data_IF_311646467894
#
_entry.id   IF_311646467894
#
_cell.length_a   1.000
_cell.length_b   1.000
_cell.length_c   1.000
_cell.angle_alpha   90.00
_cell.angle_beta   90.00
_cell.angle_gamma   90.00
#
_symmetry.space_group_name_H-M   'P 1'
#
loop_
_entity.id
_entity.type
_entity.pdbx_description
1 polymer ?
#
# COMPACT_ATOMS: atom_id res chain seq x y z
N UNK A 1 -22.46 20.33 6.39
CA UNK A 1 -23.11 20.24 7.87
C UNK A 1 -22.39 20.24 9.06
N UNK A 2 -22.64 21.63 9.80
CA UNK A 2 -21.58 22.01 10.75
C UNK A 2 -21.48 20.87 11.67
N UNK A 3 -19.94 20.38 11.77
CA UNK A 3 -19.82 19.47 13.15
C UNK A 3 -19.76 20.34 14.58
N UNK A 4 -20.45 19.79 15.38
CA UNK A 4 -21.08 20.32 16.52
C UNK A 4 -19.68 19.87 16.92
N UNK A 5 -18.44 20.91 16.93
CA UNK A 5 -17.38 21.38 17.81
C UNK A 5 -17.60 21.33 19.50
N UNK A 6 -17.37 20.31 20.18
CA UNK A 6 -17.94 20.56 21.54
C UNK A 6 -16.47 22.06 22.54
N UNK A 7 -16.85 22.07 23.19
CA UNK A 7 -15.87 23.25 24.01
C UNK A 7 -14.59 23.14 24.24
N UNK A 8 -14.12 22.04 23.48
CA UNK A 8 -12.66 21.25 24.05
C UNK A 8 -11.91 20.96 22.64
N UNK A 9 -12.94 21.50 20.98
CA UNK A 9 -12.29 21.16 20.19
C UNK A 9 -12.21 19.49 19.63
N UNK A 10 -13.21 18.71 20.28
CA UNK A 10 -13.40 17.41 20.19
C UNK A 10 -14.53 16.87 19.03
N UNK A 11 -13.89 15.92 18.35
CA UNK A 11 -14.29 15.53 17.07
C UNK A 11 -14.75 14.05 17.32
N UNK A 12 -16.29 12.94 17.57
CA UNK A 12 -16.17 11.73 17.33
C UNK A 12 -15.10 10.73 16.28
N UNK A 13 -14.62 11.29 15.73
CA UNK A 13 -13.47 10.88 14.32
C UNK A 13 -11.99 11.08 15.14
N UNK A 14 -11.91 12.32 15.97
CA UNK A 14 -10.26 12.50 17.14
C UNK A 14 -11.42 13.05 17.70
N UNK A 15 -11.93 12.08 18.96
CA UNK A 15 -12.00 12.23 20.17
C UNK A 15 -10.57 12.57 21.36
N UNK A 16 -9.55 12.25 20.94
CA UNK A 16 -8.39 12.04 21.06
C UNK A 16 -7.18 13.37 20.81
N UNK A 17 -7.72 14.02 20.29
CA UNK A 17 -7.67 15.20 19.61
C UNK A 17 -5.97 15.09 18.98
N UNK A 18 -6.03 13.58 18.13
CA UNK A 18 -4.44 13.34 17.21
C UNK A 18 -3.96 13.98 16.52
N UNK A 19 -5.23 14.73 15.89
CA UNK A 19 -4.19 15.96 15.12
C UNK A 19 -3.27 17.00 16.06
N UNK A 20 -3.43 17.31 16.99
CA UNK A 20 -2.82 18.21 17.54
C UNK A 20 -1.26 17.60 18.23
N UNK A 21 -1.08 16.41 17.77
CA UNK A 21 0.08 15.67 17.68
C UNK A 21 1.05 15.45 16.63
N UNK A 22 0.00 15.89 15.09
CA UNK A 22 0.98 16.06 14.09
C UNK A 22 1.41 17.19 13.81
N UNK A 23 1.97 17.95 12.99
CA UNK A 23 3.06 18.74 12.21
C UNK A 23 1.99 19.38 11.10
N UNK A 24 2.36 20.88 11.33
CA UNK A 24 1.73 21.42 9.80
C UNK A 24 1.41 20.66 8.83
N UNK A 25 2.94 20.33 8.31
CA UNK A 25 3.45 19.61 7.14
C UNK A 25 2.39 18.21 7.41
N UNK A 26 2.47 17.80 8.15
CA UNK A 26 1.91 16.44 8.19
C UNK A 26 0.32 16.53 7.75
N UNK A 27 -0.19 17.88 8.46
CA UNK A 27 -1.48 18.18 8.46
C UNK A 27 -1.93 18.41 6.91
N UNK A 28 -1.09 19.33 6.15
CA UNK A 28 -1.37 19.30 4.75
C UNK A 28 -1.04 18.78 4.23
N UNK A 29 0.07 17.70 4.31
CA UNK A 29 0.10 16.24 3.13
C UNK A 29 -1.45 15.59 3.57
N UNK A 30 -2.26 14.99 4.45
CA UNK A 30 -3.09 14.30 4.89
C UNK A 30 -4.28 14.88 4.10
N UNK A 31 -4.30 16.27 4.28
CA UNK A 31 -5.84 16.86 3.95
C UNK A 31 -5.35 17.46 2.56
N UNK A 32 -4.46 17.05 2.08
CA UNK A 32 -4.19 17.01 0.17
C UNK A 32 -4.63 15.73 -0.05
N UNK A 33 -4.48 14.48 0.45
CA UNK A 33 -4.36 13.40 0.28
C UNK A 33 -6.17 12.88 0.12
N UNK A 34 -6.14 13.67 1.71
CA UNK A 34 -8.31 13.10 1.25
C UNK A 34 -8.74 14.29 0.45
N UNK A 35 -8.62 15.10 -0.06
CA UNK A 35 -8.90 15.97 -1.04
C UNK A 35 -8.77 15.64 -1.95
N UNK A 36 -7.79 15.13 -2.75
CA UNK A 36 -7.43 13.76 -3.74
C UNK A 36 -8.78 12.70 -3.70
N UNK A 37 -8.59 12.19 -3.08
CA UNK A 37 -9.77 11.03 -2.55
C UNK A 37 -10.95 11.24 -2.67
N UNK A 38 -11.68 12.68 -2.14
CA UNK A 38 -12.59 12.57 -2.40
C UNK A 38 -13.51 13.24 -3.68
N UNK A 39 -11.98 13.60 -4.27
CA UNK A 39 -12.47 14.14 -5.83
C UNK A 39 -12.30 13.73 -7.29
N UNK A 40 -11.39 12.76 -6.57
CA UNK A 40 -10.76 11.69 -7.56
C UNK A 40 -10.90 9.99 -7.58
N UNK A 41 -11.30 9.44 -6.31
CA UNK A 41 -11.18 8.38 -5.94
C UNK A 41 -12.72 7.79 -6.12
N UNK A 42 -13.51 8.77 -4.64
CA UNK A 42 -14.61 8.41 -4.25
C UNK A 42 -15.98 8.13 -5.08
N UNK A 43 -15.75 9.49 -6.14
CA UNK A 43 -16.86 9.45 -7.31
C UNK A 43 -16.94 8.43 -8.19
N UNK A 44 -15.83 7.66 -8.43
CA UNK A 44 -15.71 6.25 -9.61
C UNK A 44 -15.53 4.86 -9.14
N UNK A 45 -14.82 4.50 -7.65
CA UNK A 45 -14.21 3.58 -6.97
C UNK A 45 -15.12 2.61 -6.94
N UNK A 46 -16.61 2.63 -6.83
CA UNK A 46 -17.56 1.43 -6.81
C UNK A 46 -17.62 1.40 -8.70
N UNK A 47 -17.45 1.60 -9.35
CA UNK A 47 -17.11 1.35 -10.85
C UNK A 47 -16.26 0.27 -10.62
N UNK A 48 -14.87 0.66 -10.41
CA UNK A 48 -13.94 0.40 -10.35
C UNK A 48 -13.83 -1.09 -9.37
N UNK A 49 -14.16 -1.18 -8.46
CA UNK A 49 -14.56 -2.16 -7.91
C UNK A 49 -15.17 -2.93 -8.29
N UNK A 50 -16.50 -3.23 -8.93
CA UNK A 50 -17.57 -4.06 -9.59
C UNK A 50 -16.69 -4.20 -10.86
N UNK A 51 -16.20 -3.68 -11.51
CA UNK A 51 -15.51 -3.95 -12.79
C UNK A 51 -14.34 -4.92 -12.28
N UNK A 52 -13.46 -4.57 -11.23
CA UNK A 52 -12.22 -5.59 -11.23
C UNK A 52 -11.11 -4.57 -11.72
N UNK A 53 -11.15 -3.44 -12.02
CA UNK A 53 -10.60 -2.34 -12.35
C UNK A 53 -9.45 -1.39 -11.72
N UNK A 54 -8.75 -0.69 -12.57
CA UNK A 54 -7.88 0.56 -11.75
C UNK A 54 -7.77 1.43 -13.10
N UNK A 55 -7.79 2.44 -12.96
CA UNK A 55 -7.87 3.83 -13.97
C UNK A 55 -6.04 3.98 -14.16
N UNK A 56 -5.35 3.60 -14.59
CA UNK A 56 -3.52 3.18 -14.82
C UNK A 56 -3.58 4.96 -15.11
N UNK A 57 -4.37 5.86 -16.19
CA UNK A 57 -3.98 7.54 -15.83
C UNK A 57 -3.81 8.26 -14.65
N UNK A 58 -4.73 7.56 -12.98
CA UNK A 58 -4.38 7.79 -12.07
C UNK A 58 -3.24 8.30 -11.93
N UNK A 59 -2.23 7.56 -11.97
CA UNK A 59 -1.22 7.03 -11.25
C UNK A 59 0.09 8.40 -11.75
N UNK A 60 -0.92 8.92 -12.95
CA UNK A 60 0.37 10.22 -13.35
C UNK A 60 -0.75 11.77 -11.84
N UNK A 61 -1.59 11.37 -11.84
CA UNK A 61 -2.19 12.55 -10.70
C UNK A 61 -1.36 12.62 -9.55
N UNK A 62 -1.29 10.63 -9.02
CA UNK A 62 -0.87 10.20 -7.92
C UNK A 62 0.97 10.61 -7.78
N UNK A 63 1.49 10.21 -8.64
CA UNK A 63 3.19 11.08 -8.91
C UNK A 63 3.46 12.79 -8.92
N UNK A 64 2.22 13.04 -9.53
CA UNK A 64 2.61 14.99 -9.40
C UNK A 64 2.08 15.34 -7.44
N UNK A 65 1.32 14.56 -6.68
CA UNK A 65 1.15 14.31 -5.83
C UNK A 65 2.12 13.98 -4.64
N UNK A 66 3.54 13.29 -5.28
CA UNK A 66 4.31 12.32 -4.48
C UNK A 66 4.17 11.62 -3.77
N UNK A 67 2.96 10.88 -4.45
CA UNK A 67 2.44 9.91 -3.29
C UNK A 67 3.22 8.39 -3.93
N UNK A 68 3.77 8.59 -4.82
CA UNK A 68 5.03 7.20 -4.93
C UNK A 68 6.42 7.14 -4.86
N UNK A 69 6.81 6.47 -4.01
CA UNK A 69 8.00 6.31 -2.96
C UNK A 69 8.36 7.74 -1.95
N UNK A 70 7.44 8.14 -1.64
CA UNK A 70 7.11 9.52 -0.30
C UNK A 70 8.35 8.82 0.81
N UNK A 71 8.60 8.04 1.10
CA UNK A 71 10.21 7.71 2.07
C UNK A 71 11.24 7.64 1.47
N UNK A 72 11.45 7.69 0.42
CA UNK A 72 12.85 7.67 -0.50
C UNK A 72 12.76 8.76 -0.42
N UNK A 73 14.30 9.00 -0.30
CA UNK A 73 15.37 10.32 -0.76
C UNK A 73 15.82 9.96 -1.89
N UNK A 74 15.81 11.38 -2.87
CA UNK A 74 16.62 11.50 -4.24
C UNK A 74 15.67 11.31 -5.33
N UNK A 75 16.00 11.11 -6.48
CA UNK A 75 15.51 10.80 -7.66
C UNK A 75 14.16 10.96 -7.76
N UNK A 76 12.81 12.13 -7.67
CA UNK A 76 12.50 12.62 -7.67
C UNK A 76 11.48 12.05 -6.78
N UNK A 77 11.54 11.23 -5.70
CA UNK A 77 10.67 11.22 -4.05
C UNK A 77 10.90 12.00 -3.52
N UNK A 78 9.37 12.16 -2.45
CA UNK A 78 9.35 13.62 -1.80
C UNK A 78 10.15 13.24 -0.45
N UNK A 79 10.82 12.37 -0.01
CA UNK A 79 11.65 11.98 0.97
C UNK A 79 10.86 12.58 2.50
N UNK A 80 9.32 12.28 2.16
CA UNK A 80 8.78 12.53 3.72
C UNK A 80 9.00 12.02 4.99
N UNK A 81 8.66 12.00 5.70
CA UNK A 81 8.93 11.59 7.42
C UNK A 81 7.97 10.09 7.32
N UNK A 82 7.52 9.39 7.85
CA UNK A 82 7.01 7.96 8.28
C UNK A 82 5.40 8.21 8.29
N UNK A 83 5.51 8.97 9.33
CA UNK A 83 4.26 9.78 10.04
C UNK A 83 3.46 10.10 8.45
N UNK A 84 3.85 11.25 8.02
CA UNK A 84 3.09 11.54 6.61
C UNK A 84 3.06 10.52 5.87
N UNK A 85 3.89 9.71 5.18
CA UNK A 85 3.76 8.56 4.30
C UNK A 85 2.67 7.92 4.79
N UNK A 86 2.41 7.39 6.39
CA UNK A 86 1.47 6.63 6.97
C UNK A 86 -0.09 7.77 6.96
N UNK A 87 -0.10 8.92 6.87
CA UNK A 87 -1.35 9.26 7.12
C UNK A 87 -1.89 9.55 5.17
N UNK A 88 -1.11 9.43 4.56
CA UNK A 88 -1.11 9.59 3.09
C UNK A 88 -1.83 8.12 2.70
N UNK A 89 -0.84 6.87 3.16
CA UNK A 89 -1.99 5.89 2.99
C UNK A 89 -3.77 5.53 3.85
N UNK A 90 -3.26 5.75 4.94
CA UNK A 90 -4.80 6.21 5.69
C UNK A 90 -6.13 6.98 5.21
N UNK A 91 -5.73 7.79 4.17
CA UNK A 91 -6.25 8.96 3.71
C UNK A 91 -7.13 7.75 2.12
N UNK A 92 -5.65 7.33 1.49
CA UNK A 92 -5.89 6.91 0.94
C UNK A 92 -6.73 5.07 0.65
N UNK A 93 -6.66 4.39 2.31
CA UNK A 93 -7.34 3.59 2.51
C UNK A 93 -8.80 3.53 2.54
N UNK A 94 -8.91 5.13 3.05
CA UNK A 94 -10.64 5.48 3.31
C UNK A 94 -11.45 5.57 1.99
N UNK A 95 -10.62 5.79 1.25
CA UNK A 95 -11.75 5.77 -0.28
C UNK A 95 -11.48 4.49 -0.61
N UNK A 96 -10.41 3.62 -0.76
CA UNK A 96 -10.57 2.15 -1.25
C UNK A 96 -9.20 1.70 -0.67
N UNK A 97 -9.41 0.14 -0.72
CA UNK A 97 -8.21 -0.41 -0.16
C UNK A 97 -6.96 -0.91 -1.53
N UNK A 98 -8.07 -1.02 -2.17
CA UNK A 98 -6.95 -0.92 -3.75
C UNK A 98 -5.98 -0.11 -4.18
N UNK A 99 -6.47 1.15 -4.12
CA UNK A 99 -6.54 2.38 -4.16
C UNK A 99 -4.74 2.59 -3.58
N UNK A 100 -4.99 2.60 -2.00
CA UNK A 100 -3.96 2.56 -1.21
C UNK A 100 -2.75 1.35 -1.54
N UNK A 101 -3.38 0.14 -1.74
CA UNK A 101 -2.29 -1.05 -2.60
C UNK A 101 -1.79 -0.88 -3.62
N UNK A 102 -2.29 0.08 -4.48
CA UNK A 102 -1.36 -0.09 -5.59
C UNK A 102 -0.14 1.68 -5.22
N UNK A 103 -0.82 2.12 -4.07
CA UNK A 103 0.63 3.36 -3.71
C UNK A 103 1.73 2.36 -3.46
N UNK A 104 1.34 1.63 -2.31
CA UNK A 104 2.00 0.59 -1.47
C UNK A 104 3.16 -0.36 -2.40
N UNK A 105 2.23 -0.67 -3.63
CA UNK A 105 3.41 -1.88 -3.89
C UNK A 105 4.35 -0.98 -4.78
N UNK A 106 4.04 0.05 -5.31
CA UNK A 106 4.42 1.31 -6.49
C UNK A 106 6.11 1.44 -5.52
N UNK A 107 5.77 1.91 -4.39
CA UNK A 107 6.30 2.90 -3.05
C UNK A 107 7.02 1.73 -2.35
N UNK A 108 6.92 0.79 -1.84
CA UNK A 108 7.64 0.47 -1.29
C UNK A 108 8.00 -1.46 -1.61
N UNK A 109 7.11 -1.76 -2.40
CA UNK A 109 7.98 -3.25 -3.35
C UNK A 109 8.29 -2.97 -4.57
N UNK A 110 8.20 -1.98 -5.46
CA UNK A 110 8.88 -1.72 -6.66
C UNK A 110 9.88 -0.70 -6.65
N UNK A 111 9.81 0.50 -6.37
CA UNK A 111 10.76 1.41 -6.31
C UNK A 111 11.84 1.27 -5.18
N UNK A 112 11.57 0.96 -3.78
CA UNK A 112 12.05 0.70 -2.62
C UNK A 112 13.33 -0.64 -3.05
N UNK A 113 13.31 -1.80 -3.80
CA UNK A 113 14.28 -2.61 -4.10
C UNK A 113 15.42 -1.95 -4.89
N UNK A 114 14.86 -0.80 -5.80
CA UNK A 114 15.77 -0.21 -6.46
C UNK A 114 16.45 0.41 -6.19
N UNK A 115 15.82 1.30 -5.63
CA UNK A 115 16.80 2.44 -4.12
C UNK A 115 17.34 1.80 -3.26
N UNK A 116 17.29 0.76 -2.95
CA UNK A 116 18.04 -0.17 -1.62
C UNK A 116 19.23 -0.94 -2.06
N UNK A 117 18.90 -1.41 -3.30
CA UNK A 117 19.78 -2.66 -3.50
C UNK A 117 20.07 -2.62 -5.11
N UNK A 118 19.85 -1.61 -6.02
CA UNK A 118 20.18 -1.15 -7.21
C UNK A 118 21.60 -0.46 -7.60
N UNK A 119 22.17 -0.91 -8.24
CA UNK A 119 23.12 0.36 -8.66
C UNK A 119 22.27 1.51 -9.21
N UNK A 120 23.61 2.22 -9.17
CA UNK A 120 23.75 4.38 -9.22
C UNK A 120 22.00 4.33 -11.04
N UNK A 121 22.74 3.56 -11.91
CA UNK A 121 22.45 3.47 -13.65
C UNK A 121 21.10 2.93 -13.05
N UNK A 122 20.75 1.91 -12.37
CA UNK A 122 19.18 1.46 -12.48
C UNK A 122 18.36 2.20 -11.51
N UNK A 123 19.09 3.09 -10.38
CA UNK A 123 17.94 4.23 -9.89
C UNK A 123 17.89 5.40 -10.83
N UNK A 124 18.95 5.60 -11.09
CA UNK A 124 18.76 6.89 -12.35
C UNK A 124 17.56 6.83 -13.31
N UNK A 125 17.42 5.08 -14.11
CA UNK A 125 16.61 5.00 -14.94
C UNK A 125 15.45 4.65 -14.66
N UNK A 126 14.87 4.10 -13.26
CA UNK A 126 13.88 3.29 -12.97
C UNK A 126 13.17 4.56 -11.86
N UNK A 127 13.83 5.08 -10.86
CA UNK A 127 12.69 5.59 -9.87
C UNK A 127 12.38 7.28 -10.35
N UNK A 128 13.01 8.12 -11.04
CA UNK A 128 12.36 9.01 -11.23
C UNK A 128 10.93 9.04 -12.63
N UNK A 129 11.28 8.08 -13.64
CA UNK A 129 9.94 8.11 -13.84
C UNK A 129 8.29 7.04 -13.37
N UNK A 130 9.31 6.40 -12.05
CA UNK A 130 8.49 5.77 -11.50
C UNK A 130 7.60 6.93 -10.41
N UNK A 131 8.62 7.43 -10.17
CA UNK A 131 7.71 8.61 -8.41
C UNK A 131 6.83 9.39 -9.38
N UNK A 132 7.20 9.70 -11.00
CA UNK A 132 6.04 10.80 -11.47
C UNK A 132 4.54 9.77 -12.33
N UNK A 133 4.85 8.78 -11.86
CA UNK A 133 3.85 7.85 -12.06
C UNK A 133 3.93 7.52 -13.57
N UNK A 134 4.98 7.30 -14.35
CA UNK A 134 5.10 7.57 -15.63
C UNK A 134 5.22 5.82 -15.88
N UNK A 135 5.99 4.84 -15.08
CA UNK A 135 6.82 3.89 -15.00
C UNK A 135 5.85 3.03 -13.82
N UNK A 136 4.60 2.31 -14.15
CA UNK A 136 4.39 1.35 -13.05
C UNK A 136 5.29 0.18 -12.77
N UNK A 137 5.38 -0.49 -11.25
CA UNK A 137 6.22 -1.85 -10.70
C UNK A 137 5.15 -2.53 -10.41
N UNK A 138 5.73 -3.94 -10.55
CA UNK A 138 5.10 -4.65 -9.60
C UNK A 138 5.86 -5.41 -8.78
N UNK A 139 5.94 -6.65 -7.70
CA UNK A 139 6.36 -7.56 -6.89
C UNK A 139 6.21 -8.80 -7.29
N UNK A 140 7.30 -9.31 -7.44
CA UNK A 140 7.08 -10.92 -8.26
C UNK A 140 8.03 -11.84 -7.21
N UNK A 141 7.22 -12.17 -6.42
CA UNK A 141 7.92 -12.70 -4.98
C UNK A 141 7.17 -14.29 -4.83
N UNK A 142 5.99 -14.37 -4.41
CA UNK A 142 5.00 -15.21 -3.64
C UNK A 142 5.00 -16.61 -5.72
N UNK A 143 5.07 -17.55 -5.04
CA UNK A 143 4.23 -18.68 -6.17
C UNK A 143 3.03 -19.33 -5.65
N UNK A 144 2.30 -19.82 -6.50
CA UNK A 144 1.34 -20.88 -5.94
C UNK A 144 1.25 -22.02 -4.91
N UNK A 145 2.62 -22.38 -4.67
CA UNK A 145 3.43 -23.56 -3.60
C UNK A 145 4.17 -22.49 -2.53
N UNK A 146 4.71 -21.50 -2.78
CA UNK A 146 5.61 -20.98 -2.19
C UNK A 146 5.44 -19.63 -1.63
N UNK A 147 4.18 -19.43 -0.93
CA UNK A 147 3.14 -18.06 -0.47
C UNK A 147 4.50 -17.82 1.01
N UNK A 148 3.90 -18.64 1.82
CA UNK A 148 4.49 -18.39 3.42
C UNK A 148 5.81 -18.26 3.17
N UNK A 149 6.12 -19.70 2.77
CA UNK A 149 7.85 -19.89 3.17
C UNK A 149 8.21 -19.84 1.24
N UNK A 150 8.70 -18.17 1.03
CA UNK A 150 9.03 -17.39 -0.06
C UNK A 150 10.47 -18.24 -0.36
N UNK A 151 11.25 -19.12 0.54
CA UNK A 151 12.66 -19.27 0.27
C UNK A 151 12.60 -20.90 -0.50
N UNK A 152 11.51 -21.56 -0.43
CA UNK A 152 10.98 -22.25 -1.65
C UNK A 152 10.54 -22.11 -2.75
N UNK A 153 10.49 -21.13 -3.01
CA UNK A 153 10.53 -20.82 -4.56
C UNK A 153 10.89 -21.33 -5.73
N UNK A 154 10.26 -22.10 -6.68
CA UNK A 154 10.80 -22.72 -8.15
C UNK A 154 11.30 -21.59 -8.83
N UNK A 155 10.74 -20.46 -9.41
CA UNK A 155 11.49 -19.89 -10.28
C UNK A 155 13.13 -20.07 -10.21
N UNK A 156 13.58 -19.84 -11.01
CA UNK A 156 14.91 -20.03 -11.29
C UNK A 156 15.30 -19.41 -12.31
N UNK A 157 16.03 -18.63 -11.76
CA UNK A 157 17.24 -17.50 -12.56
C UNK A 157 18.70 -18.34 -13.12
N UNK A 158 19.30 -18.72 -14.31
CA UNK A 158 20.74 -19.49 -14.67
C UNK A 158 21.57 -18.19 -15.39
N UNK A 159 22.52 -18.57 -15.68
CA UNK A 159 23.41 -17.61 -16.40
C UNK A 159 23.29 -18.72 -17.82
N UNK A 160 23.47 -17.67 -18.78
CA UNK A 160 23.53 -18.20 -20.14
C UNK A 160 24.97 -17.12 -20.63
N UNK A 161 26.13 -17.40 -20.93
CA UNK A 161 27.16 -16.53 -21.07
C UNK A 161 27.42 -15.29 -19.97
N UNK A 162 27.28 -13.67 -20.56
CA UNK A 162 26.78 -12.72 -19.43
C UNK A 162 25.36 -12.21 -19.40
N UNK A 163 24.55 -13.27 -19.93
CA UNK A 163 23.09 -13.05 -19.62
C UNK A 163 22.50 -13.43 -18.57
N UNK A 164 21.50 -13.22 -18.06
CA UNK A 164 20.60 -13.88 -17.10
C UNK A 164 19.30 -14.64 -17.55
N UNK A 165 19.12 -15.79 -17.91
CA UNK A 165 17.49 -16.32 -18.36
C UNK A 165 17.06 -17.00 -16.94
N UNK A 166 15.65 -16.30 -16.98
CA UNK A 166 14.08 -16.64 -15.67
C UNK A 166 13.04 -17.35 -16.33
N UNK A 167 13.17 -18.77 -15.62
CA UNK A 167 12.22 -19.64 -16.32
C UNK A 167 10.89 -19.44 -14.74
N UNK A 168 9.61 -19.50 -14.74
CA UNK A 168 8.97 -19.55 -13.63
C UNK A 168 7.86 -19.37 -13.35
N UNK A 169 6.68 -18.57 -12.27
CA UNK A 169 5.97 -18.30 -12.57
C UNK A 169 5.43 -17.32 -10.97
N UNK A 170 5.06 -16.06 -10.81
CA UNK A 170 4.32 -15.75 -9.58
C UNK A 170 2.68 -15.84 -9.69
N UNK A 171 2.19 -15.32 -8.38
CA UNK A 171 1.08 -15.63 -8.08
C UNK A 171 0.87 -14.45 -7.18
N UNK A 172 -0.77 -13.96 -7.30
CA UNK A 172 -1.40 -12.90 -6.38
C UNK A 172 -0.32 -11.57 -6.63
N UNK A 173 0.06 -11.25 -7.70
CA UNK A 173 1.21 -10.18 -8.32
C UNK A 173 0.05 -8.62 -8.31
N UNK A 174 0.30 -7.83 -7.19
CA UNK A 174 -0.68 -6.53 -7.44
C UNK A 174 0.13 -6.04 -8.35
N UNK A 175 -0.83 -5.38 -9.23
CA UNK A 175 -0.15 -4.18 -10.92
C UNK A 175 0.36 -5.25 -11.73
N UNK A 176 0.04 -6.43 -12.08
CA UNK A 176 1.34 -7.09 -12.40
C UNK A 176 0.88 -7.35 -14.23
N UNK A 177 -0.70 -7.15 -14.43
CA UNK A 177 -1.39 -6.21 -15.27
C UNK A 177 -1.18 -5.08 -16.00
N UNK A 178 -0.63 -4.01 -15.29
CA UNK A 178 -0.56 -2.53 -15.26
C UNK A 178 0.50 -2.51 -15.36
N UNK A 179 1.97 -3.26 -14.82
CA UNK A 179 3.39 -2.85 -14.51
C UNK A 179 4.22 -2.85 -16.34
N UNK A 180 4.80 -2.04 -16.40
CA UNK A 180 5.79 -1.54 -17.24
C UNK A 180 6.78 -2.03 -16.34
N UNK A 181 7.42 -2.29 -14.76
CA UNK A 181 8.52 -3.04 -14.75
C UNK A 181 7.84 -4.03 -13.60
N UNK A 182 8.95 -5.12 -13.34
CA UNK A 182 8.82 -6.22 -12.38
C UNK A 182 9.70 -6.49 -11.71
N UNK A 183 9.74 -6.52 -10.59
CA UNK A 183 10.68 -7.18 -9.64
C UNK A 183 10.43 -8.60 -9.11
N UNK A 184 11.40 -8.69 -9.75
CA UNK A 184 11.20 -10.58 -10.07
C UNK A 184 12.60 -11.37 -9.06
N UNK A 185 11.94 -11.88 -7.72
CA UNK A 185 12.83 -12.93 -7.09
C UNK A 185 13.25 -14.17 -7.57
N UNK A 186 14.24 -14.87 -7.74
CA UNK A 186 14.38 -15.83 -8.32
C UNK A 186 15.68 -16.64 -7.39
N UNK A 187 15.54 -18.37 -7.65
CA UNK A 187 16.75 -18.69 -6.66
C UNK A 187 17.47 -18.92 -8.21
N UNK A 188 18.65 -18.71 -7.79
CA UNK A 188 20.11 -19.15 -8.90
C UNK A 188 21.19 -20.34 -8.15
N UNK A 189 22.19 -20.32 -8.89
CA UNK A 189 23.00 -21.02 -8.27
C UNK A 189 24.06 -20.60 -6.77
N UNK A 190 23.44 -19.53 -6.63
CA UNK A 190 24.55 -18.27 -5.68
C UNK A 190 23.56 -18.25 -4.59
N UNK A 191 22.08 -18.55 -4.53
CA UNK A 191 20.93 -18.01 -4.04
C UNK A 191 19.95 -17.28 -3.95
N UNK A 192 18.99 -17.02 -3.92
CA UNK A 192 18.18 -15.99 -3.86
C UNK A 192 18.52 -14.32 -4.43
N UNK A 193 18.15 -14.17 -5.60
CA UNK A 193 18.62 -12.65 -6.12
C UNK A 193 17.48 -12.23 -6.84
N UNK A 194 17.38 -10.66 -6.48
CA UNK A 194 16.01 -9.97 -7.08
C UNK A 194 16.91 -9.70 -8.55
N UNK A 195 15.75 -9.31 -9.50
CA UNK A 195 16.14 -8.40 -11.22
C UNK A 195 14.59 -8.04 -11.61
N UNK A 196 15.10 -6.68 -11.84
CA UNK A 196 14.50 -5.80 -12.38
C UNK A 196 14.28 -6.32 -13.70
N UNK A 197 13.49 -6.54 -14.23
CA UNK A 197 12.04 -6.80 -15.32
C UNK A 197 11.60 -6.25 -16.03
N UNK A 198 11.76 -5.07 -17.40
CA UNK A 198 10.91 -4.62 -18.15
C UNK A 198 9.87 -6.06 -18.91
N UNK A 199 8.42 -5.21 -18.62
CA UNK A 199 7.34 -6.61 -18.73
C UNK A 199 7.14 -6.59 -20.12
N UNK A 200 7.84 -6.17 -21.13
CA UNK A 200 7.93 -5.84 -22.89
C UNK A 200 9.20 -6.39 -22.98
N UNK A 201 9.67 -7.47 -22.22
CA UNK A 201 10.71 -8.57 -22.60
C UNK A 201 10.18 -9.99 -23.02
N UNK A 202 10.74 -10.32 -24.02
CA UNK A 202 10.28 -11.53 -24.68
C UNK A 202 10.03 -12.77 -23.67
N UNK A 203 9.25 -13.37 -23.71
CA UNK A 203 9.03 -14.28 -22.96
C UNK A 203 8.34 -14.20 -21.19
N UNK A 204 8.36 -12.94 -21.31
CA UNK A 204 7.49 -12.41 -19.56
C UNK A 204 5.66 -11.98 -20.49
N UNK A 205 5.08 -12.50 -19.70
CA UNK A 205 3.45 -12.52 -19.82
C UNK A 205 3.03 -11.83 -18.40
N UNK A 206 1.48 -11.83 -18.47
CA UNK A 206 0.49 -11.74 -17.57
C UNK A 206 -0.53 -12.60 -17.68
N UNK A 207 -1.13 -13.20 -16.63
CA UNK A 207 -2.61 -13.25 -16.32
C UNK A 207 -3.41 -12.82 -15.50
N UNK A 208 -4.41 -12.11 -15.75
CA UNK A 208 -4.73 -11.32 -14.48
C UNK A 208 -6.07 -12.04 -13.72
N UNK A 209 -5.79 -11.99 -12.77
CA UNK A 209 -7.38 -13.14 -11.43
C UNK A 209 -7.91 -12.14 -11.34
N UNK A 210 -9.10 -12.93 -11.58
CA UNK A 210 -10.57 -11.65 -11.76
C UNK A 210 -11.42 -12.52 -10.60
N UNK A 211 -12.54 -11.96 -10.17
CA UNK A 211 -14.13 -12.26 -8.92
C UNK A 211 -13.35 -12.25 -8.06
N UNK A 212 -12.45 -11.62 -6.98
CA UNK A 212 -11.72 -11.78 -6.24
C UNK A 212 -12.78 -11.31 -5.38
N UNK A 213 -12.82 -11.79 -4.11
CA UNK A 213 -14.18 -11.37 -2.88
C UNK A 213 -13.43 -9.69 -2.74
N UNK A 214 -12.72 -9.37 -2.74
CA UNK A 214 -11.93 -8.39 -2.17
C UNK A 214 -11.08 -7.66 -2.80
N UNK A 215 -10.45 -6.32 -2.78
CA UNK A 215 -9.39 -5.70 -2.94
C UNK A 215 -9.97 -5.75 -5.03
N UNK A 216 -10.85 -5.41 -5.08
CA UNK A 216 -11.46 -5.79 -6.54
C UNK A 216 -10.87 -4.52 -7.44
N UNK A 217 -11.09 -3.23 -7.22
CA UNK A 217 -10.12 -2.15 -7.76
C UNK A 217 -8.77 -2.23 -7.33
N UNK A 218 -8.22 -3.38 -7.74
CA UNK A 218 -6.62 -3.19 -6.92
C UNK A 218 -6.23 -4.47 -8.45
N UNK A 219 -5.51 -4.56 -9.74
CA UNK A 219 -5.55 -5.69 -10.64
C UNK A 219 -4.28 -6.61 -9.78
N UNK A 220 -4.71 -7.48 -9.96
CA UNK A 220 -3.94 -9.03 -9.18
C UNK A 220 -3.33 -9.94 -10.35
N UNK A 221 -2.57 -10.35 -10.53
CA UNK A 221 -2.14 -11.18 -11.73
C UNK A 221 -0.98 -12.45 -11.36
N UNK A 222 -1.11 -13.02 -12.31
CA UNK A 222 -0.04 -14.13 -12.87
C UNK A 222 1.27 -13.66 -13.05
N UNK A 223 2.30 -13.27 -12.95
CA UNK A 223 3.01 -13.39 -14.03
C UNK A 223 3.79 -14.66 -14.03
N UNK A 224 3.97 -14.33 -16.07
CA UNK A 224 4.76 -16.17 -16.40
C UNK A 224 5.84 -15.62 -16.72
N UNK A 225 7.20 -16.43 -16.97
CA UNK A 225 8.54 -15.97 -16.94
C UNK A 225 9.17 -17.25 -18.21
N UNK A 226 8.90 -17.13 -19.36
CA UNK A 226 9.21 -18.49 -20.27
C UNK A 226 10.56 -18.05 -20.61
N UNK A 227 11.55 -18.91 -19.71
CA UNK A 227 13.18 -18.11 -20.81
C UNK A 227 13.36 -16.44 -21.25
N UNK A 228 13.08 -15.88 -19.80
CA UNK A 228 12.71 -14.38 -20.02
C UNK A 228 14.70 -14.39 -20.12
N UNK A 229 15.21 -13.39 -21.32
CA UNK A 229 16.29 -13.16 -21.70
C UNK A 229 16.68 -11.74 -20.88
N UNK A 230 17.53 -11.61 -19.80
CA UNK A 230 18.01 -10.05 -19.38
C UNK A 230 19.49 -9.92 -19.40
N UNK A 231 19.73 -9.01 -19.38
CA UNK A 231 21.21 -8.61 -19.33
C UNK A 231 22.10 -8.90 -17.94
N UNK A 232 22.81 -8.69 -18.01
CA UNK A 232 24.18 -8.88 -16.42
C UNK A 232 23.31 -7.98 -15.52
N UNK A 233 23.27 -6.68 -16.33
CA UNK A 233 22.96 -5.22 -14.80
C UNK A 233 21.16 -5.48 -14.56
N UNK A 234 20.60 -6.46 -15.24
CA UNK A 234 19.47 -6.24 -14.64
C UNK A 234 18.92 -7.23 -13.08
N UNK A 235 19.99 -7.92 -12.54
CA UNK A 235 20.40 -8.04 -11.45
C UNK A 235 20.36 -7.12 -9.83
N UNK A 236 19.41 -6.94 -8.96
CA UNK A 236 19.76 -5.86 -8.19
C UNK A 236 21.34 -6.64 -7.61
N UNK A 237 22.21 -5.74 -7.48
CA UNK A 237 23.76 -5.81 -7.31
C UNK A 237 24.25 -5.99 -6.03
N UNK A 238 23.22 -4.90 -4.79
CA UNK A 238 23.47 -5.13 -3.49
C UNK A 238 22.63 -5.74 -2.41
N UNK A 239 22.02 -7.03 -2.62
CA UNK A 239 21.74 -8.02 -2.18
C UNK A 239 21.15 -9.02 -2.62
N UNK A 240 21.36 -10.41 -1.91
CA UNK A 240 21.32 -11.59 -1.57
C UNK A 240 20.54 -12.30 -0.56
N UNK A 241 19.73 -13.43 -1.21
CA UNK A 241 18.85 -13.95 -0.03
C UNK A 241 17.80 -13.53 0.41
N UNK A 242 16.62 -14.01 1.14
CA UNK A 242 16.18 -13.34 1.71
C UNK A 242 15.76 -11.90 2.39
N UNK A 243 16.81 -11.77 2.55
CA UNK A 243 16.50 -10.27 3.40
C UNK A 243 16.43 -9.14 2.45
N UNK A 244 16.68 -9.20 1.19
CA UNK A 244 16.07 -8.04 0.09
C UNK A 244 14.53 -8.49 0.33
N UNK A 245 13.68 -9.31 -0.40
CA UNK A 245 12.20 -9.25 -0.41
C UNK A 245 11.36 -9.18 0.86
N UNK A 246 12.26 -9.28 2.22
CA UNK A 246 11.97 -9.61 3.53
C UNK A 246 12.03 -7.90 3.68
N UNK A 247 12.90 -7.33 3.54
CA UNK A 247 13.12 -5.70 4.03
C UNK A 247 11.59 -5.07 3.23
N UNK A 248 11.54 -5.34 2.02
CA UNK A 248 10.52 -4.89 1.22
C UNK A 248 9.19 -4.51 1.61
N UNK A 249 8.77 -6.23 2.05
CA UNK A 249 7.79 -6.39 2.84
C UNK A 249 7.69 -5.75 4.20
N UNK A 250 8.47 -5.70 4.83
CA UNK A 250 8.66 -4.50 6.39
C UNK A 250 8.00 -3.13 5.79
N UNK A 251 8.23 -2.58 5.04
CA UNK A 251 8.19 -1.64 4.55
C UNK A 251 6.85 -1.29 4.11
N UNK A 252 6.12 -2.25 3.11
CA UNK A 252 4.72 -2.63 3.10
C UNK A 252 3.81 -2.73 4.53
N UNK A 253 4.11 -3.54 5.17
CA UNK A 253 3.68 -3.63 6.27
C UNK A 253 2.99 -2.72 7.37
N UNK A 254 4.62 -1.51 7.04
CA UNK A 254 4.26 -0.42 7.80
C UNK A 254 2.82 0.70 6.94
N UNK A 255 3.17 0.58 5.79
CA UNK A 255 2.29 1.05 5.05
C UNK A 255 0.37 0.64 5.41
N UNK A 256 0.24 -0.39 5.72
CA UNK A 256 -0.93 -1.38 5.87
C UNK A 256 -1.10 -0.85 7.67
N UNK A 257 -0.26 -0.82 8.25
CA UNK A 257 -0.37 -0.42 9.94
C UNK A 257 -1.59 0.97 9.95
N UNK A 258 -1.07 2.19 8.73
CA UNK A 258 -1.86 3.19 8.75
C UNK A 258 -3.06 3.03 7.69
N UNK A 259 -3.01 3.02 6.80
CA UNK A 259 -4.15 2.16 6.07
C UNK A 259 -5.69 1.21 6.66
N UNK A 260 -5.24 0.89 6.81
CA UNK A 260 -6.40 -0.23 8.51
C UNK A 260 -7.02 1.22 8.61
N UNK A 261 -6.66 1.83 9.65
CA UNK A 261 -7.27 2.76 10.54
C UNK A 261 -7.93 3.85 9.76
N UNK A 262 -7.67 4.07 8.65
CA UNK A 262 -8.51 4.73 7.33
C UNK A 262 -9.73 4.21 6.98
N UNK A 263 -9.61 3.04 6.51
CA UNK A 263 -10.88 1.57 6.46
C UNK A 263 -12.12 1.84 7.94
N UNK A 264 -10.93 1.63 8.73
CA UNK A 264 -12.28 1.94 9.88
C UNK A 264 -12.47 2.95 10.10
N UNK A 265 -12.02 4.24 10.34
CA UNK A 265 -12.28 5.63 10.58
C UNK A 265 -13.75 5.54 9.43
N UNK A 266 -13.37 5.59 7.97
CA UNK A 266 -14.35 5.49 6.76
C UNK A 266 -15.45 4.75 7.25
N UNK A 267 -15.57 3.51 7.85
CA UNK A 267 -16.63 2.91 8.45
C UNK A 267 -17.41 3.52 9.17
N UNK A 268 -16.60 3.82 10.18
CA UNK A 268 -17.43 4.56 11.33
C UNK A 268 -18.05 5.82 10.85
N UNK A 269 -17.57 6.57 10.10
CA UNK A 269 -18.07 7.83 9.45
C UNK A 269 -19.16 7.81 8.84
N UNK A 270 -19.65 6.71 8.10
CA UNK A 270 -20.34 6.66 6.76
C UNK A 270 -21.47 5.45 8.47
N UNK A 271 -21.35 4.83 9.01
CA UNK A 271 -22.14 4.32 10.08
C UNK A 271 -22.85 5.61 11.15
N UNK A 272 -21.77 6.42 11.64
CA UNK A 272 -22.56 7.65 12.02
C UNK A 272 -23.45 8.13 11.70
N UNK A 273 -23.03 8.60 10.46
CA UNK A 273 -23.52 9.52 9.40
C UNK A 273 -25.25 9.21 8.64
N UNK A 274 -25.18 7.26 8.61
CA UNK A 274 -26.11 6.99 8.35
C UNK A 274 -27.25 6.79 9.45
N UNK A 275 -26.70 6.49 10.86
CA UNK A 275 -27.70 6.67 11.73
C UNK A 275 -28.43 7.78 12.35
N UNK A 276 -27.54 9.06 12.05
CA UNK A 276 -28.63 10.10 12.17
C UNK A 276 -29.40 10.64 11.41
N UNK A 277 -29.46 10.07 9.92
CA UNK A 277 -30.39 10.25 9.17
C UNK A 277 -31.35 9.23 9.27
N UNK A 278 -31.26 8.37 9.49
CA UNK A 278 -32.22 7.20 8.88
C UNK A 278 -33.11 7.00 10.25
N UNK A 279 -34.45 7.32 9.74
CA UNK A 279 -35.55 6.91 11.22
C UNK A 279 -36.64 6.08 10.79
N UNK A 280 -36.66 5.12 11.97
CA UNK A 280 -37.25 3.95 12.27
C UNK A 280 -37.96 4.35 13.54
N UNK A 281 -39.29 3.84 13.56
CA UNK A 281 -40.17 4.07 14.73
C UNK A 281 -40.45 5.66 15.36
N UNK A 282 -40.37 6.72 14.29
CA UNK A 282 -40.50 8.20 14.65
C UNK A 282 -39.22 9.21 15.15
N UNK A 283 -38.32 8.36 14.98
CA UNK A 283 -37.10 8.71 15.77
C UNK A 283 -35.68 8.19 14.77
N UNK A 284 -34.32 9.05 14.93
CA UNK A 284 -33.17 8.58 14.24
C UNK A 284 -32.81 7.20 15.04
N UNK A 285 -32.40 6.37 14.04
CA UNK A 285 -31.65 5.09 14.85
C UNK A 285 -30.81 5.10 15.79
N UNK A 286 -30.23 6.35 15.52
CA UNK A 286 -28.80 7.01 16.88
C UNK A 286 -29.57 7.39 18.04
N UNK A 287 -31.14 7.39 18.04
CA UNK A 287 -31.87 7.52 19.50
C UNK A 287 -31.50 6.77 20.21
N UNK A 288 -31.17 5.15 19.76
CA UNK A 288 -31.15 3.92 20.40
C UNK A 288 -30.09 3.29 21.10
N UNK A 289 -30.32 2.82 22.31
CA UNK A 289 -28.85 2.38 23.23
C UNK A 289 -27.81 1.57 22.47
N UNK A 290 -28.74 0.66 21.89
CA UNK A 290 -27.96 -0.57 21.16
C UNK A 290 -26.82 -0.22 20.27
N UNK A 291 -27.50 1.34 19.27
CA UNK A 291 -26.89 1.72 17.98
C UNK A 291 -25.68 2.91 18.67
N UNK A 292 -25.87 3.21 19.88
CA UNK A 292 -25.11 4.36 20.45
C UNK A 292 -24.15 3.29 20.68
N UNK A 293 -24.36 1.83 21.75
CA UNK A 293 -23.07 1.38 22.07
C UNK A 293 -22.05 1.34 20.79
N UNK A 294 -22.69 0.35 19.71
CA UNK A 294 -22.14 0.00 19.06
C UNK A 294 -20.89 1.55 18.07
N UNK A 295 -21.72 2.33 18.05
CA UNK A 295 -20.56 3.59 17.72
C UNK A 295 -20.06 3.95 18.55
N UNK A 296 -20.21 4.08 20.05
CA UNK A 296 -19.09 4.06 20.94
C UNK A 296 -18.06 2.98 20.70
N UNK A 297 -18.23 1.76 20.60
CA UNK A 297 -17.26 0.84 20.34
C UNK A 297 -16.58 1.10 19.39
N UNK A 298 -16.89 1.95 17.94
CA UNK A 298 -15.90 2.18 16.90
C UNK A 298 -15.61 3.04 16.68
N UNK A 299 -15.74 4.03 17.64
CA UNK A 299 -15.13 5.10 17.92
C UNK A 299 -14.13 4.86 18.67
N UNK A 300 -14.36 4.11 19.57
CA UNK A 300 -13.20 4.03 20.77
C UNK A 300 -11.86 3.11 19.98
N UNK A 301 -12.41 2.45 19.25
CA UNK A 301 -11.37 1.66 18.29
C UNK A 301 -10.27 2.23 17.27
N UNK A 302 -11.01 2.95 16.29
CA UNK A 302 -10.80 3.61 15.79
C UNK A 302 -9.50 5.15 16.15
N UNK A 303 -9.89 5.82 17.46
CA UNK A 303 -9.31 6.58 17.62
C UNK A 303 -7.76 6.08 18.62
N UNK A 304 -8.25 4.74 19.00
CA UNK A 304 -7.06 3.92 19.81
C UNK A 304 -6.39 3.49 18.47
N UNK A 305 -6.45 2.77 17.14
CA UNK A 305 -5.82 2.43 16.24
C UNK A 305 -4.87 4.02 15.47
N UNK A 306 -5.62 5.01 15.24
CA UNK A 306 -4.98 6.26 15.00
C UNK A 306 -3.58 6.59 15.93
N UNK A 307 -4.12 6.64 17.13
CA UNK A 307 -3.03 6.94 18.23
C UNK A 307 -2.08 6.05 18.12
N UNK A 308 -2.06 4.46 17.84
CA UNK A 308 -0.99 3.43 17.90
C UNK A 308 -0.17 3.60 16.60
N UNK A 309 -1.00 3.97 15.43
CA UNK A 309 -0.39 4.55 13.65
C UNK A 309 0.79 5.41 14.54
N UNK A 310 0.40 6.60 15.15
CA UNK A 310 1.30 7.86 15.08
C UNK A 310 2.33 7.74 16.29
N UNK A 311 2.66 6.81 16.99
CA UNK A 311 3.24 6.05 17.81
C UNK A 311 4.03 5.40 17.20
N UNK A 312 3.79 4.56 16.31
CA UNK A 312 4.91 3.59 15.23
C UNK A 312 5.56 4.77 14.47
N UNK A 313 4.62 5.50 13.79
CA UNK A 313 5.30 6.08 13.06
C UNK A 313 6.59 6.94 13.44
N UNK A 314 6.40 7.79 14.65
CA UNK A 314 7.43 8.51 15.39
C UNK A 314 8.57 7.59 15.88
N UNK A 315 8.51 6.47 16.08
CA UNK A 315 8.98 5.45 16.24
C UNK A 315 10.02 4.93 14.96
N UNK A 316 9.34 5.34 13.95
CA UNK A 316 9.94 5.06 12.81
C UNK A 316 10.96 5.85 12.50
N UNK A 317 10.68 7.73 12.35
CA UNK A 317 11.19 8.34 12.48
C UNK A 317 12.65 8.77 13.30
N UNK A 318 12.79 8.38 14.54
CA UNK A 318 13.32 7.87 15.19
C UNK A 318 14.65 7.57 14.99
N UNK A 319 13.85 6.30 14.39
CA UNK A 319 15.02 5.06 13.65
C UNK A 319 14.98 3.85 14.76
N UNK A 320 13.63 3.74 15.90
CA UNK A 320 13.83 3.01 17.13
C UNK A 320 12.73 1.82 16.89
N UNK A 321 11.69 1.94 15.60
CA UNK A 321 11.27 1.21 15.04
C UNK A 321 11.39 -0.39 14.90
N UNK A 322 11.09 -1.39 15.82
CA UNK A 322 11.35 -2.94 14.84
C UNK A 322 10.23 -3.33 14.23
N UNK A 323 11.20 -4.24 13.10
CA UNK A 323 9.94 -5.50 12.68
C UNK A 323 8.54 -6.22 12.95
N UNK A 324 9.07 -6.12 14.25
CA UNK A 324 7.77 -7.10 15.47
C UNK A 324 6.77 -5.98 15.61
N UNK A 325 7.12 -4.64 16.35
CA UNK A 325 6.34 -3.55 16.31
C UNK A 325 5.73 -2.96 15.16
N UNK A 326 6.06 -3.31 14.18
CA UNK A 326 5.24 -3.11 12.53
C UNK A 326 4.38 -4.45 12.58
N UNK A 327 4.67 -5.24 12.66
CA UNK A 327 3.70 -6.60 12.73
C UNK A 327 2.92 -6.14 14.19
N UNK A 328 3.02 -6.38 14.81
CA UNK A 328 2.42 -6.03 16.63
C UNK A 328 0.87 -4.80 15.89
N UNK A 329 1.86 -3.63 15.22
CA UNK A 329 0.71 -2.08 14.51
C UNK A 329 -0.30 -2.94 13.37
N UNK A 330 0.43 -3.70 12.25
CA UNK A 330 -0.52 -4.15 11.47
C UNK A 330 -1.48 -5.00 11.75
N UNK A 331 -1.11 -5.97 12.46
CA UNK A 331 -2.15 -7.27 13.03
C UNK A 331 -3.47 -6.64 14.01
N UNK A 332 -2.70 -5.66 14.72
CA UNK A 332 -3.48 -4.59 15.83
C UNK A 332 -5.17 -3.76 14.74
N UNK A 333 -4.45 -3.27 13.75
CA UNK A 333 -5.21 -2.06 13.17
C UNK A 333 -5.82 -2.82 12.28
N UNK A 334 -5.53 -4.24 11.19
CA UNK A 334 -6.18 -4.48 10.78
C UNK A 334 -7.34 -5.57 11.47
N UNK A 335 -7.13 -6.14 12.70
CA UNK A 335 -8.35 -6.41 13.18
C UNK A 335 -9.50 -5.61 13.63
N UNK A 336 -9.06 -4.14 14.07
CA UNK A 336 -9.97 -3.22 14.47
C UNK A 336 -10.76 -2.79 13.23
N UNK A 337 -9.98 -2.66 12.09
CA UNK A 337 -10.87 -2.16 11.08
C UNK A 337 -12.27 -3.68 10.37
N UNK A 338 -11.37 -4.85 10.54
CA UNK A 338 -12.48 -6.14 10.52
C UNK A 338 -13.94 -5.75 11.22
N UNK A 339 -13.02 -5.48 12.69
CA UNK A 339 -14.56 -5.36 13.41
C UNK A 339 -15.62 -4.11 13.37
N UNK A 340 -14.55 -3.17 13.01
CA UNK A 340 -15.40 -1.60 13.08
C UNK A 340 -16.40 -1.60 11.51
N UNK A 341 -16.21 -2.73 10.57
CA UNK A 341 -16.58 -2.80 9.48
C UNK A 341 -17.60 -3.78 9.35
N UNK A 342 -17.80 -4.62 10.22
CA UNK A 342 -19.05 -5.40 10.88
C UNK A 342 -19.96 -5.06 11.92
#
# INVERSE_FOLDING_TARGET
MSSSIRPGGETPDDFLQIDRLLTDEERLIRDTVREFVGDKVLPDVAEWFETGTFPKDLAKEMGALGLFGMHLEGYGCAGTNAVSYGLACTELEAGDSGVRSFVSVQGSLAMYPIWAFGSEEQKQRWLPPMAAGEVIGCFGLTEADAGSDPGSMKTRARRDGTDWIIDGTKMWITNGGLADVAIVWANTDDGIRGFVVPTDTLGFSTNDIHQKLSLRASVTSELILDSVRLPAESVLPEVEGLKGPLSCLNEARFGILFGATGAARASYEAALAYAKDRVQFSKSIASYQLTQRKLVEMMVKVNQAMLLSVHLGRKHDDGTLTSEQVSFGKMQNVRTALEVAR
#
